data_IF_730797265635
#
_entry.id   IF_730797265635
#
_cell.length_a   1.000
_cell.length_b   1.000
_cell.length_c   1.000
_cell.angle_alpha   90.00
_cell.angle_beta   90.00
_cell.angle_gamma   90.00
#
_symmetry.space_group_name_H-M   'P 1'
#
loop_
_entity.id
_entity.type
_entity.pdbx_description
1 polymer ?
#
# COMPACT_ATOMS: atom_id res chain seq x y z
N UNK A 1 21.18 -30.00 -17.35
CA UNK A 1 21.17 -28.74 -16.53
C UNK A 1 19.34 -28.12 -16.64
N UNK A 2 18.83 -27.89 -15.65
CA UNK A 2 17.58 -26.56 -16.16
C UNK A 2 18.04 -25.77 -16.62
N UNK A 3 17.65 -25.23 -17.48
CA UNK A 3 17.64 -23.71 -18.45
C UNK A 3 16.86 -22.85 -17.62
N UNK A 4 17.55 -22.18 -16.39
CA UNK A 4 16.15 -21.62 -15.66
C UNK A 4 15.87 -20.18 -16.84
N UNK A 5 15.89 -19.95 -18.32
CA UNK A 5 15.55 -18.47 -18.53
C UNK A 5 14.18 -19.45 -19.56
N UNK A 6 14.04 -20.35 -19.28
CA UNK A 6 12.85 -20.94 -19.53
C UNK A 6 11.30 -20.73 -19.06
N UNK A 7 11.64 -20.80 -17.76
CA UNK A 7 10.58 -20.22 -16.38
C UNK A 7 9.90 -18.63 -16.96
N UNK A 8 8.79 -18.94 -17.20
CA UNK A 8 7.81 -17.44 -17.11
C UNK A 8 7.18 -17.23 -15.80
N UNK A 9 6.21 -16.23 -15.52
CA UNK A 9 6.23 -15.94 -14.48
C UNK A 9 4.92 -16.79 -14.25
N UNK A 10 4.19 -17.11 -15.49
CA UNK A 10 3.05 -18.04 -15.39
C UNK A 10 3.29 -19.33 -14.72
N UNK A 11 4.58 -19.98 -14.94
CA UNK A 11 4.98 -21.32 -14.07
C UNK A 11 5.07 -20.93 -12.67
N UNK A 12 5.19 -19.96 -12.17
CA UNK A 12 5.33 -19.73 -10.32
C UNK A 12 3.63 -19.51 -10.14
N UNK A 13 3.05 -19.27 -10.93
CA UNK A 13 1.77 -18.91 -10.46
C UNK A 13 1.04 -20.21 -10.50
N UNK A 14 0.87 -20.48 -9.15
CA UNK A 14 0.24 -21.51 -8.69
C UNK A 14 -1.84 -21.55 -8.75
N UNK A 15 -2.16 -20.81 -8.62
CA UNK A 15 -3.39 -20.33 -8.73
C UNK A 15 -4.23 -19.62 -9.89
N UNK A 16 -5.41 -19.81 -10.19
CA UNK A 16 -6.02 -19.08 -11.17
C UNK A 16 -6.88 -17.74 -10.84
N UNK A 17 -7.16 -16.75 -11.73
CA UNK A 17 -8.10 -15.37 -11.45
C UNK A 17 -9.29 -15.94 -10.52
N UNK A 18 -9.74 -16.61 -10.77
CA UNK A 18 -11.18 -17.39 -9.95
C UNK A 18 -10.62 -17.58 -8.81
N UNK A 19 -9.81 -18.48 -8.19
CA UNK A 19 -9.27 -19.02 -6.82
C UNK A 19 -9.02 -17.55 -6.45
N UNK A 20 -8.11 -16.66 -6.76
CA UNK A 20 -7.99 -15.68 -6.33
C UNK A 20 -9.02 -14.28 -5.99
N UNK A 21 -9.97 -14.33 -6.75
CA UNK A 21 -11.27 -13.81 -6.09
C UNK A 21 -12.07 -14.64 -5.29
N UNK A 22 -12.15 -15.34 -5.07
CA UNK A 22 -12.90 -16.73 -4.26
C UNK A 22 -12.10 -16.63 -3.02
N UNK A 23 -10.82 -16.41 -2.84
CA UNK A 23 -10.38 -16.17 -1.94
C UNK A 23 -10.54 -14.71 -1.04
N UNK A 24 -10.60 -13.51 -1.78
CA UNK A 24 -10.77 -12.47 -1.76
C UNK A 24 -12.16 -11.84 -1.04
N UNK A 25 -13.11 -12.90 -2.06
CA UNK A 25 -14.63 -13.06 -0.96
C UNK A 25 -15.12 -14.01 0.18
N UNK A 26 -14.28 -14.58 -0.08
CA UNK A 26 -14.35 -16.11 1.31
C UNK A 26 -13.66 -14.84 2.76
N UNK A 27 -12.45 -14.17 2.76
CA UNK A 27 -11.67 -13.71 3.26
C UNK A 27 -12.57 -12.56 3.90
N UNK A 28 -13.06 -11.49 3.28
CA UNK A 28 -14.13 -10.96 3.15
C UNK A 28 -15.21 -10.96 4.07
N UNK A 29 -15.92 -12.15 3.59
CA UNK A 29 -17.06 -12.44 4.53
C UNK A 29 -16.36 -12.53 6.16
N UNK A 30 -15.54 -13.90 6.15
CA UNK A 30 -15.02 -13.77 7.38
C UNK A 30 -14.50 -12.98 8.35
N UNK A 31 -14.25 -11.52 7.86
CA UNK A 31 -13.48 -10.67 8.52
C UNK A 31 -14.56 -9.51 9.02
N UNK A 32 -15.63 -9.44 7.97
CA UNK A 32 -16.70 -8.60 8.39
C UNK A 32 -16.96 -8.61 9.88
N UNK A 33 -16.97 -7.64 10.72
CA UNK A 33 -17.11 -6.54 10.13
C UNK A 33 -16.06 -5.60 10.00
N UNK A 34 -14.62 -5.93 9.95
CA UNK A 34 -13.33 -5.42 9.88
C UNK A 34 -13.09 -4.15 9.04
N UNK A 35 -13.91 -4.25 7.96
CA UNK A 35 -14.33 -3.36 6.73
C UNK A 35 -14.35 -1.63 7.43
N UNK A 36 -15.52 -1.57 8.74
CA UNK A 36 -16.02 -0.59 8.74
C UNK A 36 -14.51 0.26 9.60
N UNK A 37 -13.63 -0.90 10.54
CA UNK A 37 -13.05 -0.07 10.81
C UNK A 37 -11.67 0.39 10.09
N UNK A 38 -11.65 -0.68 9.39
CA UNK A 38 -10.72 -0.17 7.85
C UNK A 38 -10.77 0.87 7.17
N UNK A 39 -11.95 1.26 6.79
CA UNK A 39 -12.60 2.71 6.42
C UNK A 39 -12.43 3.40 7.61
N UNK A 40 -12.80 3.69 8.55
CA UNK A 40 -12.61 4.60 9.71
C UNK A 40 -11.00 5.09 10.11
N UNK A 41 -10.41 3.71 10.02
CA UNK A 41 -8.40 3.76 10.05
C UNK A 41 -7.85 4.92 8.54
N UNK A 42 -8.23 4.11 7.42
CA UNK A 42 -8.16 4.64 6.16
C UNK A 42 -8.52 6.51 6.26
N UNK A 43 -9.47 6.42 6.60
CA UNK A 43 -10.21 7.99 6.68
C UNK A 43 -9.21 9.05 7.96
N UNK A 44 -8.91 8.08 8.96
CA UNK A 44 -7.89 9.04 9.58
C UNK A 44 -6.79 9.44 9.44
N UNK A 45 -5.69 8.21 8.47
CA UNK A 45 -4.80 8.43 7.44
C UNK A 45 -5.00 9.72 6.54
N UNK A 46 -5.69 9.87 5.69
CA UNK A 46 -6.39 10.74 5.06
C UNK A 46 -6.08 12.44 5.69
N UNK A 47 -7.15 12.47 6.94
CA UNK A 47 -6.69 13.24 7.98
C UNK A 47 -5.63 13.74 8.48
N UNK A 48 -4.96 12.92 8.93
CA UNK A 48 -3.37 13.05 9.35
C UNK A 48 -2.57 13.83 8.11
N UNK A 49 -2.73 13.43 6.91
CA UNK A 49 -1.95 13.69 5.70
C UNK A 49 -2.51 15.57 5.35
N UNK A 50 -3.62 15.73 5.60
CA UNK A 50 -4.58 16.97 5.41
C UNK A 50 -3.82 17.86 6.38
N UNK A 51 -4.14 17.38 7.83
CA UNK A 51 -3.33 18.02 9.02
C UNK A 51 -1.95 17.66 9.61
N UNK A 52 -1.35 18.28 8.62
CA UNK A 52 0.27 17.26 9.41
C UNK A 52 0.20 17.94 10.15
N UNK A 53 1.32 16.92 11.45
CA UNK A 53 2.13 17.61 12.77
C UNK A 53 2.44 16.31 13.01
N UNK A 54 3.12 16.34 14.28
CA UNK A 54 3.89 15.47 14.38
C UNK A 54 3.14 14.01 15.72
N UNK A 55 2.16 14.64 16.17
CA UNK A 55 0.91 13.39 16.39
C UNK A 55 0.28 13.05 15.22
N UNK A 56 -0.71 13.83 14.19
CA UNK A 56 -1.32 12.84 13.37
C UNK A 56 -0.13 12.21 12.29
N UNK A 57 1.50 12.23 12.43
CA UNK A 57 2.32 11.44 11.39
C UNK A 57 2.31 9.80 12.30
N UNK A 58 2.59 9.92 13.37
CA UNK A 58 2.89 9.33 14.27
C UNK A 58 0.99 8.39 14.58
N UNK A 59 0.03 8.86 14.64
CA UNK A 59 -1.35 8.09 14.30
C UNK A 59 -1.19 7.43 12.99
N UNK A 60 -1.47 8.02 11.96
CA UNK A 60 -0.94 7.78 9.97
C UNK A 60 0.41 6.27 10.44
N UNK A 61 1.18 6.55 10.69
CA UNK A 61 2.28 5.76 10.75
C UNK A 61 1.91 4.53 11.39
N UNK A 62 1.08 4.14 12.73
CA UNK A 62 0.86 3.35 13.29
C UNK A 62 -0.29 2.36 13.10
N UNK A 63 -1.40 3.44 12.60
CA UNK A 63 -2.57 2.81 11.68
C UNK A 63 -2.13 2.44 10.46
N UNK A 64 -0.84 2.19 9.56
CA UNK A 64 -0.27 1.74 8.58
C UNK A 64 0.24 0.55 9.54
N UNK A 65 0.81 0.64 10.39
CA UNK A 65 1.90 -0.63 11.19
C UNK A 65 0.79 -1.88 11.80
N UNK A 66 -0.05 -1.03 12.21
CA UNK A 66 -1.62 -2.73 12.46
C UNK A 66 -2.08 -2.83 11.17
N UNK A 67 -2.41 -2.20 10.03
CA UNK A 67 -2.76 -2.80 8.68
C UNK A 67 -1.43 -3.51 8.03
N UNK A 68 -0.58 -2.95 7.98
CA UNK A 68 0.54 -4.28 7.37
C UNK A 68 0.52 -5.58 8.39
N UNK A 69 0.55 -5.23 9.86
CA UNK A 69 0.50 -6.70 10.53
C UNK A 69 -0.11 -7.34 10.16
N UNK A 70 -1.86 -6.39 10.04
CA UNK A 70 -3.07 -7.67 9.82
C UNK A 70 -3.07 -8.04 8.42
N UNK A 71 -2.48 -7.40 7.43
CA UNK A 71 -2.38 -7.98 6.51
C UNK A 71 -1.28 -9.20 5.81
N UNK A 72 -0.36 -9.08 6.80
CA UNK A 72 0.84 -10.03 7.26
C UNK A 72 -0.32 -11.22 7.37
N UNK A 73 -0.35 -11.18 8.60
CA UNK A 73 -1.25 -12.18 9.14
C UNK A 73 -2.33 -12.96 8.66
N UNK A 74 -3.66 -11.98 8.48
CA UNK A 74 -4.50 -12.43 8.39
C UNK A 74 -5.23 -12.92 6.77
N UNK A 75 -4.52 -12.06 6.00
CA UNK A 75 -4.16 -12.31 4.44
C UNK A 75 -2.87 -13.36 4.19
N UNK A 76 -2.07 -12.77 4.41
CA UNK A 76 -0.79 -13.68 3.62
C UNK A 76 -0.68 -15.17 4.39
N UNK A 77 -0.45 -15.01 5.88
CA UNK A 77 -0.50 -16.48 6.34
C UNK A 77 -1.60 -17.46 6.56
N UNK A 78 -2.53 -16.64 6.66
CA UNK A 78 -3.99 -17.24 7.19
C UNK A 78 -4.83 -17.93 5.98
N UNK A 79 -4.59 -16.96 4.72
CA UNK A 79 -5.02 -17.63 3.69
C UNK A 79 -4.05 -17.47 2.40
N UNK A 80 -3.55 -16.84 2.12
CA UNK A 80 -2.88 -16.54 0.95
C UNK A 80 -1.59 -17.96 0.63
N UNK A 81 -1.54 -18.14 1.76
CA UNK A 81 -0.27 -19.38 2.06
C UNK A 81 -1.34 -20.95 1.55
N UNK A 82 -2.76 -20.98 1.38
CA UNK A 82 -3.21 -22.17 1.27
C UNK A 82 -3.00 -22.24 -0.38
N UNK A 83 -3.06 -21.22 -1.04
CA UNK A 83 -3.06 -21.28 -2.19
C UNK A 83 -1.51 -21.37 -3.76
N UNK A 84 -0.87 -20.31 -2.24
CA UNK A 84 0.53 -19.70 -2.85
C UNK A 84 1.68 -20.00 -1.47
N UNK A 85 2.31 -20.85 -2.08
CA UNK A 85 3.59 -21.19 -1.19
C UNK A 85 4.43 -19.88 -1.22
N UNK A 86 4.32 -18.64 -2.06
CA UNK A 86 5.29 -17.25 -1.33
C UNK A 86 4.27 -17.12 -0.46
N UNK A 87 3.03 -17.28 -0.24
CA UNK A 87 2.04 -16.38 0.73
C UNK A 87 3.04 -16.41 2.69
N UNK A 88 3.62 -17.53 2.99
CA UNK A 88 3.95 -16.90 4.29
C UNK A 88 5.84 -15.58 4.33
N UNK A 89 6.50 -15.59 2.74
CA UNK A 89 7.56 -14.67 2.60
C UNK A 89 6.69 -13.82 2.40
N UNK A 90 5.68 -13.43 2.07
CA UNK A 90 4.98 -12.06 2.01
C UNK A 90 4.50 -11.81 3.46
N UNK A 91 3.98 -12.77 4.29
CA UNK A 91 3.47 -11.99 5.34
C UNK A 91 4.52 -11.49 6.15
N UNK A 92 6.11 -12.56 6.16
CA UNK A 92 7.35 -12.05 6.87
C UNK A 92 7.54 -10.56 6.40
N UNK A 93 7.77 -10.15 5.33
CA UNK A 93 7.97 -9.31 4.37
C UNK A 93 6.84 -8.02 4.90
N UNK A 94 5.79 -8.24 4.74
CA UNK A 94 4.37 -7.11 5.37
C UNK A 94 4.98 -7.24 6.90
N UNK A 95 5.40 -7.84 7.58
CA UNK A 95 5.97 -7.70 9.26
C UNK A 95 7.14 -6.91 9.39
N UNK A 96 7.91 -7.13 8.66
CA UNK A 96 8.99 -6.19 8.66
C UNK A 96 8.62 -4.68 8.67
N UNK A 97 7.58 -4.50 7.29
CA UNK A 97 7.27 -3.33 6.88
C UNK A 97 6.48 -2.75 8.10
N UNK A 98 5.65 -3.56 8.95
CA UNK A 98 4.65 -2.80 9.92
C UNK A 98 5.82 -2.45 11.19
N UNK A 99 6.79 -3.24 11.46
CA UNK A 99 8.04 -3.19 12.65
C UNK A 99 8.74 -1.68 12.44
N UNK A 100 9.39 -1.58 10.94
CA UNK A 100 9.66 -0.20 10.22
C UNK A 100 8.70 1.07 10.09
N UNK A 101 7.25 0.60 10.00
CA UNK A 101 6.43 2.33 10.25
C UNK A 101 6.51 1.79 11.88
N UNK A 102 6.51 1.26 12.87
CA UNK A 102 6.19 1.54 14.02
C UNK A 102 7.52 2.06 14.91
N UNK A 103 8.75 1.59 14.65
CA UNK A 103 9.97 2.08 15.04
C UNK A 103 10.10 3.57 14.06
N UNK A 104 9.22 3.98 13.06
CA UNK A 104 9.48 5.29 12.55
C UNK A 104 8.29 6.07 13.66
N UNK A 105 7.08 5.76 14.46
CA UNK A 105 5.93 6.51 14.41
C UNK A 105 6.84 6.60 16.56
N UNK A 106 7.72 6.15 16.74
CA UNK A 106 8.75 6.24 18.09
C UNK A 106 9.22 7.71 17.66
N UNK A 107 10.11 7.89 16.70
CA UNK A 107 10.66 9.58 16.42
C UNK A 107 10.15 10.23 15.18
N UNK A 108 8.99 10.45 15.12
CA UNK A 108 8.02 11.21 14.48
C UNK A 108 8.97 12.53 14.11
N UNK A 109 9.00 12.47 12.40
CA UNK A 109 9.45 14.18 12.57
C UNK A 109 8.11 15.39 12.27
N UNK A 110 8.95 16.23 12.29
CA UNK A 110 7.66 17.03 12.42
C UNK A 110 8.00 17.57 10.52
N UNK A 111 7.26 16.92 9.43
CA UNK A 111 7.51 17.51 8.12
C UNK A 111 5.94 17.68 7.61
N UNK A 112 6.19 19.17 7.27
CA UNK A 112 4.86 19.26 6.56
C UNK A 112 5.36 19.59 4.92
N UNK A 113 4.29 18.33 4.23
CA UNK A 113 4.48 18.15 3.04
C UNK A 113 3.52 19.81 2.51
N UNK A 114 4.69 20.23 1.31
CA UNK A 114 4.09 21.83 0.89
C UNK A 114 3.49 20.90 -0.46
N UNK A 115 2.64 22.40 -0.68
CA UNK A 115 2.44 22.14 -2.39
C UNK A 115 1.59 20.91 -2.80
N UNK A 116 2.15 20.79 -4.12
CA UNK A 116 2.14 19.69 -4.79
C UNK A 116 2.56 18.12 -3.86
N UNK A 117 3.34 18.05 -3.63
CA UNK A 117 3.96 16.99 -2.37
C UNK A 117 2.52 16.30 -2.14
N UNK A 118 1.75 17.25 -1.20
CA UNK A 118 0.78 17.38 -0.31
C UNK A 118 -0.35 16.40 -1.22
N UNK A 119 -0.81 17.07 -2.39
CA UNK A 119 -1.67 16.87 -3.24
C UNK A 119 -1.63 15.36 -3.69
N UNK A 120 -0.28 15.17 -4.17
CA UNK A 120 0.32 13.74 -4.63
C UNK A 120 -0.11 12.65 -3.53
N UNK A 121 0.30 12.97 -2.33
CA UNK A 121 -0.06 11.66 -1.30
C UNK A 121 -1.21 12.11 -1.09
N UNK A 122 -2.36 12.80 -0.37
CA UNK A 122 -3.41 12.75 -0.63
C UNK A 122 -4.36 12.15 -1.58
N UNK A 123 -3.86 12.05 -2.66
CA UNK A 123 -4.44 11.33 -3.92
C UNK A 123 -3.98 10.20 -3.76
N UNK A 124 -2.95 9.70 -4.15
CA UNK A 124 -2.53 8.16 -3.78
C UNK A 124 -3.10 7.53 -2.88
N UNK A 125 -2.96 8.35 -1.33
CA UNK A 125 -3.84 7.62 -0.37
C UNK A 125 -5.42 7.21 -0.31
N UNK A 126 -5.92 8.66 -0.60
CA UNK A 126 -7.41 9.05 -1.50
C UNK A 126 -8.08 7.59 -2.30
N UNK A 127 -7.22 7.06 -3.54
CA UNK A 127 -7.58 6.47 -4.09
C UNK A 127 -7.00 5.48 -4.11
N UNK A 128 -6.28 4.91 -2.66
CA UNK A 128 -6.02 3.59 -2.17
C UNK A 128 -7.46 3.17 -1.36
N UNK A 129 -8.05 4.29 -0.74
CA UNK A 129 -8.89 3.67 0.73
C UNK A 129 -10.42 4.08 0.14
N UNK A 130 -10.53 4.94 -1.12
CA UNK A 130 -11.94 5.30 -1.24
C UNK A 130 -12.07 4.90 -2.69
N UNK A 131 -11.41 4.58 -3.86
CA UNK A 131 -11.18 4.38 -5.11
C UNK A 131 -11.16 2.41 -5.25
N UNK A 132 -9.45 2.34 -5.01
CA UNK A 132 -9.50 1.07 -4.98
C UNK A 132 -10.65 -0.05 -4.55
N UNK A 133 -11.40 -0.37 -3.28
CA UNK A 133 -12.68 -0.58 -3.39
C UNK A 133 -13.92 -1.11 -4.41
N UNK A 134 -14.10 0.35 -5.37
CA UNK A 134 -15.03 0.15 -6.23
C UNK A 134 -14.44 -0.52 -7.60
N UNK A 135 -12.97 -0.81 -7.59
CA UNK A 135 -12.33 -1.69 -8.66
C UNK A 135 -13.11 -3.11 -9.35
N UNK A 136 -13.90 -3.48 -7.80
CA UNK A 136 -14.25 -4.54 -7.81
C UNK A 136 -16.03 -4.76 -8.55
N UNK A 137 -17.03 -3.59 -8.01
CA UNK A 137 -17.59 -3.47 -8.42
C UNK A 137 -18.26 -3.27 -10.37
N UNK A 138 -17.12 -1.82 -10.51
CA UNK A 138 -16.57 -1.93 -11.78
C UNK A 138 -16.28 -2.59 -12.70
N UNK A 139 -15.98 -3.58 -12.45
CA UNK A 139 -15.08 -4.69 -13.49
C UNK A 139 -16.65 -6.07 -13.46
N UNK A 140 -17.15 -5.69 -12.76
CA UNK A 140 -18.84 -6.48 -12.82
C UNK A 140 -18.19 -7.55 -11.52
N UNK A 141 -17.34 -7.14 -10.45
CA UNK A 141 -17.61 -8.35 -9.75
C UNK A 141 -18.01 -7.74 -8.49
N UNK A 142 -18.60 -8.59 -7.93
CA UNK A 142 -19.26 -8.15 -6.57
C UNK A 142 -18.61 -7.58 -5.05
N UNK A 143 -19.29 -6.69 -3.92
CA UNK A 143 -18.45 -6.06 -3.46
C UNK A 143 -17.73 -7.17 -2.34
N UNK A 144 -18.41 -7.96 -2.05
CA UNK A 144 -17.37 -9.55 -1.67
C UNK A 144 -16.22 -9.31 -1.60
N UNK A 145 -16.10 -9.18 -3.20
CA UNK A 145 -14.63 -9.23 -3.90
C UNK A 145 -13.79 -8.05 -3.89
N UNK A 146 -14.37 -7.16 -3.08
CA UNK A 146 -13.64 -5.86 -3.29
C UNK A 146 -12.49 -5.68 -2.22
N UNK A 147 -11.36 -5.11 -2.73
CA UNK A 147 -9.97 -5.01 -1.80
C UNK A 147 -9.58 -3.45 -1.16
N UNK A 148 -9.91 -3.90 -0.01
CA UNK A 148 -9.62 -2.43 0.92
C UNK A 148 -8.55 -2.64 1.70
N UNK A 149 -8.52 -1.28 1.67
CA UNK A 149 -7.20 -0.68 2.92
C UNK A 149 -7.47 -1.64 4.00
N UNK A 150 -6.05 -1.47 4.68
CA UNK A 150 -5.70 -2.32 5.74
C UNK A 150 -6.49 -3.92 5.70
N UNK A 151 -6.91 -4.38 4.94
CA UNK A 151 -7.73 -5.79 4.83
C UNK A 151 -6.92 -6.63 3.56
N UNK A 152 -6.81 -5.77 2.52
CA UNK A 152 -6.22 -6.22 1.49
C UNK A 152 -4.66 -5.52 1.03
N UNK A 153 -3.82 -6.62 0.36
CA UNK A 153 -2.17 -5.78 0.51
C UNK A 153 -2.17 -4.61 -0.33
N UNK A 154 -3.20 -5.03 -1.77
CA UNK A 154 -2.92 -3.81 -2.79
C UNK A 154 -3.17 -2.75 -2.06
N UNK A 155 -4.43 -1.86 -2.11
CA UNK A 155 -4.70 -0.45 -0.96
C UNK A 155 -3.46 -0.43 0.31
N UNK A 156 -3.28 -1.23 0.74
CA UNK A 156 -2.54 -0.84 1.82
C UNK A 156 -0.97 -0.35 1.68
N UNK A 157 -0.63 -0.97 0.41
CA UNK A 157 0.63 -0.68 0.13
C UNK A 157 0.60 0.89 -0.78
N UNK A 158 -0.41 1.03 -1.50
CA UNK A 158 -0.56 2.27 -2.42
C UNK A 158 -0.80 3.54 -0.92
N UNK A 159 -1.43 3.43 -0.08
CA UNK A 159 -1.80 4.33 0.98
C UNK A 159 -0.75 4.56 1.89
N UNK A 160 0.04 3.53 2.04
CA UNK A 160 1.38 3.62 2.71
C UNK A 160 2.45 4.45 1.56
N UNK A 161 2.75 4.38 0.43
CA UNK A 161 3.02 5.36 -0.51
C UNK A 161 2.74 6.61 -0.40
N UNK A 162 1.43 6.80 -0.16
CA UNK A 162 1.59 8.53 -0.01
C UNK A 162 1.44 8.65 1.40
N UNK A 163 1.65 8.18 2.44
CA UNK A 163 2.27 8.36 3.89
C UNK A 163 3.73 8.70 3.45
N UNK A 164 4.47 7.92 3.16
CA UNK A 164 5.75 7.81 2.87
C UNK A 164 6.43 9.04 2.04
N UNK A 165 5.60 9.52 1.29
CA UNK A 165 5.79 10.61 0.32
C UNK A 165 5.64 11.79 1.07
N UNK A 166 4.23 11.65 2.15
CA UNK A 166 3.93 12.80 3.42
C UNK A 166 4.92 13.33 4.35
N UNK A 167 5.89 11.91 4.59
CA UNK A 167 6.67 12.06 5.98
C UNK A 167 8.14 11.95 5.03
N UNK A 168 8.33 12.20 4.12
CA UNK A 168 10.06 12.51 3.28
C UNK A 168 10.61 11.19 4.44
N UNK A 169 9.78 9.94 4.52
CA UNK A 169 10.23 8.93 4.68
C UNK A 169 11.58 8.26 3.95
N UNK A 170 12.66 7.87 5.31
CA UNK A 170 14.11 7.29 4.36
C UNK A 170 14.00 6.41 3.33
N UNK A 171 14.49 6.16 2.15
CA UNK A 171 14.13 5.28 1.11
C UNK A 171 14.34 3.71 1.58
N UNK A 172 14.92 3.53 2.28
CA UNK A 172 14.17 2.03 2.53
C UNK A 172 13.11 1.64 3.47
N UNK A 173 11.93 2.85 3.66
CA UNK A 173 11.01 2.40 4.21
C UNK A 173 10.00 2.28 2.70
N UNK A 174 10.19 2.71 1.83
CA UNK A 174 9.83 2.39 0.15
C UNK A 174 9.98 1.11 -0.02
N UNK A 175 10.98 0.20 0.49
CA UNK A 175 11.24 -0.78 -0.42
C UNK A 175 10.11 -1.91 -0.61
N UNK A 176 9.91 -2.57 0.30
CA UNK A 176 8.58 -3.34 0.73
C UNK A 176 7.10 -3.16 -0.33
N UNK A 177 6.79 -1.81 0.35
CA UNK A 177 5.47 -1.07 -0.93
C UNK A 177 6.11 -1.23 -1.96
N UNK A 178 6.94 -1.16 -2.46
CA UNK A 178 7.32 -0.61 -4.20
C UNK A 178 7.38 -2.18 -4.58
N UNK A 179 8.32 -3.20 -3.77
CA UNK A 179 7.98 -4.65 -4.02
C UNK A 179 7.20 -4.82 -4.69
N UNK A 180 6.67 -4.89 -3.40
CA UNK A 180 4.72 -5.82 -3.43
C UNK A 180 3.74 -4.79 -4.44
N UNK A 181 3.75 -3.61 -4.62
CA UNK A 181 3.23 -3.34 -6.19
C UNK A 181 4.00 -3.86 -7.56
N UNK A 182 5.12 -4.01 -7.36
CA UNK A 182 5.69 -4.65 -8.66
C UNK A 182 5.37 -6.46 -8.54
N UNK A 183 5.68 -7.00 -7.66
CA UNK A 183 4.85 -8.21 -7.57
C UNK A 183 3.48 -8.44 -7.61
N UNK A 184 2.80 -7.39 -6.74
CA UNK A 184 1.02 -7.74 -7.21
C UNK A 184 0.92 -7.43 -8.46
N UNK A 185 1.36 -6.56 -9.32
CA UNK A 185 1.17 -6.15 -10.24
C UNK A 185 1.28 -7.29 -11.51
N UNK A 186 2.43 -7.31 -11.33
CA UNK A 186 3.08 -8.28 -12.06
C UNK A 186 2.32 -9.67 -12.16
N UNK A 187 2.08 -10.41 -11.07
CA UNK A 187 0.86 -11.29 -10.16
C UNK A 187 -0.94 -11.18 -11.36
N UNK A 188 -1.10 -9.81 -10.76
CA UNK A 188 -2.81 -9.51 -11.33
C UNK A 188 -2.06 -9.38 -13.36
N UNK A 189 -1.46 -9.15 -13.98
CA UNK A 189 -0.97 -9.23 -15.12
C UNK A 189 -0.87 -10.44 -15.84
N UNK A 190 -0.82 -11.36 -15.33
CA UNK A 190 -0.81 -12.73 -15.75
C UNK A 190 -1.65 -13.96 -15.49
N UNK A 191 -2.42 -13.01 -14.10
CA UNK A 191 -3.55 -13.41 -14.19
C UNK A 191 -4.97 -12.70 -14.92
N UNK A 192 -4.50 -11.77 -15.84
CA UNK A 192 -5.29 -11.36 -16.88
C UNK A 192 -6.57 -10.14 -16.16
N UNK A 193 -6.24 -9.67 -14.84
CA UNK A 193 -6.67 -8.69 -14.61
C UNK A 193 -6.70 -7.50 -15.34
N UNK A 194 -7.73 -6.70 -15.55
CA UNK A 194 -8.12 -5.39 -16.56
C UNK A 194 -7.15 -4.42 -15.94
N UNK A 195 -6.96 -4.36 -15.04
CA UNK A 195 -6.61 -2.89 -14.22
C UNK A 195 -5.17 -3.44 -13.35
N UNK A 196 -4.50 -4.49 -13.92
CA UNK A 196 -3.83 -4.94 -13.33
C UNK A 196 -2.30 -3.51 -13.41
N UNK A 197 -2.17 -2.74 -14.43
CA UNK A 197 -0.98 -2.20 -14.66
C UNK A 197 -1.07 -0.93 -13.45
N UNK A 198 -2.85 -0.46 -12.70
CA UNK A 198 -2.63 0.26 -11.65
C UNK A 198 -1.55 0.67 -10.80
N UNK A 199 -1.05 -0.71 -10.16
CA UNK A 199 -0.19 -0.78 -9.30
C UNK A 199 1.13 -0.32 -9.11
N UNK A 200 1.66 -0.40 -10.39
CA UNK A 200 3.05 -0.11 -10.76
C UNK A 200 2.95 1.55 -11.17
N UNK A 201 1.94 1.80 -11.94
CA UNK A 201 1.62 3.55 -12.19
C UNK A 201 1.32 4.07 -10.82
N UNK A 202 0.50 3.68 -9.88
CA UNK A 202 1.20 4.16 -8.44
C UNK A 202 2.28 4.47 -7.81
N UNK A 203 3.18 2.93 -8.02
CA UNK A 203 4.32 3.17 -7.39
C UNK A 203 5.52 3.56 -7.99
N UNK A 204 5.51 3.75 -9.55
CA UNK A 204 6.40 4.83 -10.73
C UNK A 204 5.81 6.43 -10.03
N UNK A 205 4.73 6.39 -10.04
CA UNK A 205 4.11 7.84 -9.77
C UNK A 205 4.54 8.61 -7.99
N UNK A 206 4.83 7.48 -7.24
CA UNK A 206 5.37 7.85 -5.95
C UNK A 206 6.26 8.08 -5.96
N UNK A 207 7.29 7.06 -6.51
CA UNK A 207 8.63 7.39 -6.52
C UNK A 207 9.14 8.34 -7.50
N UNK A 208 8.88 8.99 -8.65
CA UNK A 208 8.85 9.92 -9.33
C UNK A 208 8.81 11.18 -8.68
N UNK A 209 7.40 11.28 -7.82
CA UNK A 209 7.17 12.56 -6.72
C UNK A 209 7.84 12.64 -5.39
N UNK A 210 8.42 10.79 -4.94
CA UNK A 210 9.52 11.36 -4.16
C UNK A 210 10.93 11.39 -4.64
N UNK A 211 11.24 11.43 -5.52
CA UNK A 211 12.37 12.31 -6.29
C UNK A 211 12.59 13.46 -6.96
N UNK A 212 11.98 14.04 -7.39
CA UNK A 212 11.18 15.44 -7.56
C UNK A 212 11.29 16.04 -5.87
N UNK A 213 10.35 15.61 -5.17
CA UNK A 213 10.06 16.76 -3.70
C UNK A 213 11.82 16.51 -3.17
N UNK A 214 12.32 15.47 -3.06
CA UNK A 214 13.80 15.47 -2.21
C UNK A 214 14.57 16.53 -2.90
N UNK A 215 14.53 16.54 -4.12
CA UNK A 215 16.05 17.69 -5.10
C UNK A 215 15.20 19.08 -4.49
N UNK A 216 13.87 19.52 -4.29
CA UNK A 216 13.95 20.80 -3.75
C UNK A 216 14.52 21.76 -2.94
N UNK A 217 15.54 22.36 -2.59
CA UNK A 217 16.35 23.03 -1.49
C UNK A 217 15.31 24.14 -1.08
N UNK A 218 15.22 23.99 0.88
CA UNK A 218 14.61 24.79 1.12
C UNK A 218 14.72 26.39 0.54
N UNK A 219 14.20 27.24 -0.04
CA UNK A 219 13.84 28.48 -0.44
C UNK A 219 14.12 29.44 1.08
N UNK A 220 15.41 29.35 1.35
CA UNK A 220 15.57 30.24 2.12
C UNK A 220 15.09 31.62 1.66
N UNK A 221 13.77 32.07 2.63
CA UNK A 221 13.09 33.47 2.62
C UNK A 221 14.25 34.27 3.40
N UNK A 222 16.02 34.88 2.88
CA UNK A 222 16.38 35.71 3.38
C UNK A 222 14.94 37.00 3.25
N UNK A 223 14.01 37.15 3.95
CA UNK A 223 13.94 38.31 4.44
C UNK A 223 14.77 39.45 5.14
N UNK A 224 15.40 40.14 4.11
CA UNK A 224 16.37 41.45 4.66
C UNK A 224 15.27 42.66 4.86
N UNK A 225 14.98 42.78 6.06
CA UNK A 225 14.78 43.90 6.63
C UNK A 225 15.68 44.74 6.77
N UNK A 226 15.26 45.85 5.20
CA UNK A 226 16.14 47.06 5.86
C UNK A 226 14.89 48.06 5.12
#
# INVERSE_FOLDING_TARGET
>A
MSEWWTYTLSDFLMFSQRSYYRLIALYNEAVWPAHLLALAAGLIVIGCIARPGVHTHRIALLVLAVAWGWVGWAYHLERHADINTAGPWFALAFGVQAVMLCFMALRPRATTPAGMQKQVALGLTGLAVIAYPLLAPGSGRGWSEAEVFGIAPDPTAIATLGVLLACRAHPIAWLIPLAWCAVSGATLMELGVGYAWLLPTFAILAVAAGLLFRRSPQAHWHGQDK
#
